data_IF_041673794295
#
_entry.id   IF_041673794295
#
_cell.length_a   1.000
_cell.length_b   1.000
_cell.length_c   1.000
_cell.angle_alpha   90.00
_cell.angle_beta   90.00
_cell.angle_gamma   90.00
#
_symmetry.space_group_name_H-M   'P 1'
#
loop_
_entity.id
_entity.type
_entity.pdbx_description
1 polymer ?
#
# COMPACT_ATOMS: atom_id res chain seq x y z
N UNK A 1 -33.19 14.54 -66.20
CA UNK A 1 -31.73 13.53 -66.11
C UNK A 1 -30.74 14.08 -65.29
N UNK A 2 -30.40 12.98 -64.72
CA UNK A 2 -28.95 13.11 -64.02
C UNK A 2 -29.52 13.95 -62.41
N UNK A 3 -29.16 13.15 -60.91
CA UNK A 3 -28.44 12.24 -60.76
C UNK A 3 -27.37 12.49 -59.66
N UNK A 4 -27.08 12.37 -58.58
CA UNK A 4 -25.98 12.08 -57.46
C UNK A 4 -26.42 13.06 -56.23
N UNK A 5 -25.90 12.97 -54.97
CA UNK A 5 -25.94 12.21 -54.50
C UNK A 5 -24.39 12.16 -53.27
N UNK A 6 -25.11 12.01 -52.17
CA UNK A 6 -24.43 11.44 -50.83
C UNK A 6 -24.37 12.89 -50.06
N UNK A 7 -24.04 12.94 -48.68
CA UNK A 7 -24.01 11.93 -47.76
C UNK A 7 -22.65 12.03 -47.30
N UNK A 8 -22.45 12.49 -45.86
CA UNK A 8 -21.31 12.79 -45.12
C UNK A 8 -21.04 13.42 -44.22
N UNK A 9 -21.63 12.50 -43.21
CA UNK A 9 -21.65 12.96 -41.27
C UNK A 9 -20.01 13.93 -40.81
N UNK A 10 -19.81 15.23 -40.23
CA UNK A 10 -19.19 15.23 -39.89
C UNK A 10 -19.11 14.88 -37.98
N UNK A 11 -19.10 13.68 -37.57
CA UNK A 11 -18.43 13.19 -36.19
C UNK A 11 -17.07 13.37 -35.57
N UNK A 12 -17.24 14.43 -34.88
CA UNK A 12 -16.13 14.62 -33.69
C UNK A 12 -15.35 13.49 -33.27
N UNK A 13 -14.05 13.70 -33.51
CA UNK A 13 -12.97 13.04 -33.15
C UNK A 13 -12.81 13.75 -31.83
N UNK A 14 -13.19 13.17 -30.48
CA UNK A 14 -12.84 13.49 -29.15
C UNK A 14 -11.81 12.18 -29.09
N UNK A 15 -10.75 12.90 -28.53
CA UNK A 15 -9.17 12.59 -28.84
C UNK A 15 -9.31 11.57 -27.35
N UNK A 16 -9.48 10.30 -26.85
CA UNK A 16 -9.55 9.83 -25.54
C UNK A 16 -8.13 9.71 -25.48
N UNK A 17 -8.03 10.53 -24.62
CA UNK A 17 -6.76 10.16 -23.72
C UNK A 17 -6.44 8.84 -23.15
N UNK A 18 -4.95 8.29 -23.60
CA UNK A 18 -4.61 6.93 -22.95
C UNK A 18 -5.11 6.59 -21.49
N UNK A 19 -5.33 5.39 -21.01
CA UNK A 19 -5.31 5.42 -19.11
C UNK A 19 -3.96 5.28 -19.36
N UNK A 20 -2.97 6.09 -18.69
CA UNK A 20 -1.88 6.27 -18.02
C UNK A 20 -1.54 4.73 -17.18
N UNK A 21 -0.66 3.81 -17.57
CA UNK A 21 -0.69 2.89 -16.27
C UNK A 21 -0.35 2.70 -14.79
N UNK A 22 -0.56 3.72 -14.67
CA UNK A 22 -1.12 4.09 -13.19
C UNK A 22 -2.58 3.40 -12.47
N UNK A 23 -3.00 3.38 -12.95
CA UNK A 23 -4.75 2.93 -12.75
C UNK A 23 -5.08 1.82 -12.33
N UNK A 24 -4.39 0.72 -12.16
CA UNK A 24 -4.61 -0.86 -12.25
C UNK A 24 -4.02 -1.64 -10.52
N UNK A 25 -4.23 -0.26 -9.67
CA UNK A 25 -4.35 -0.93 -8.69
C UNK A 25 -5.65 -1.38 -8.32
N UNK A 26 -5.44 -2.30 -7.95
CA UNK A 26 -7.11 -3.55 -7.47
C UNK A 26 -6.99 -2.71 -6.09
N UNK A 27 -8.40 -2.21 -6.28
CA UNK A 27 -8.94 -1.64 -4.71
C UNK A 27 -8.60 -2.40 -3.45
N UNK A 28 -7.82 -2.49 -3.54
CA UNK A 28 -7.08 -3.39 -2.18
C UNK A 28 -8.29 -2.32 -0.63
N UNK A 29 -9.31 -2.84 0.00
CA UNK A 29 -10.05 -2.11 0.41
C UNK A 29 -8.74 -1.95 1.68
N UNK A 30 -8.97 -0.22 1.90
CA UNK A 30 -8.29 0.61 2.60
C UNK A 30 -7.97 -0.23 4.15
N UNK A 31 -9.12 -0.76 4.87
CA UNK A 31 -9.03 -1.75 5.80
C UNK A 31 -8.34 -2.96 6.02
N UNK A 32 -8.61 -3.85 4.90
CA UNK A 32 -8.07 -4.90 4.64
C UNK A 32 -7.04 -4.87 4.62
N UNK A 33 -6.36 -4.23 3.97
CA UNK A 33 -4.65 -3.85 3.53
C UNK A 33 -4.01 -3.64 4.94
N UNK A 34 -4.75 -2.54 5.94
CA UNK A 34 -4.41 -2.46 6.78
C UNK A 34 -4.22 -3.52 8.37
N UNK A 35 -5.22 -4.09 8.23
CA UNK A 35 -5.88 -5.46 8.69
C UNK A 35 -4.32 -6.44 8.50
N UNK A 36 -4.12 -6.70 7.41
CA UNK A 36 -2.89 -7.18 6.95
C UNK A 36 -1.54 -7.18 7.67
N UNK A 37 -1.27 -5.69 8.04
CA UNK A 37 0.24 -5.47 8.74
C UNK A 37 -0.22 -5.81 10.21
N UNK A 38 0.89 -6.49 10.85
CA UNK A 38 0.65 -6.68 12.29
C UNK A 38 1.72 -6.16 12.89
N UNK A 39 2.89 -5.85 12.57
CA UNK A 39 3.69 -4.61 12.90
C UNK A 39 3.78 -3.45 13.17
N UNK A 40 4.31 -2.63 14.02
CA UNK A 40 4.00 -1.40 14.68
C UNK A 40 5.33 -0.59 13.72
N UNK A 41 6.13 -1.48 13.52
CA UNK A 41 7.18 -0.27 12.70
C UNK A 41 6.75 -0.25 11.05
N UNK A 42 6.54 -1.09 10.91
CA UNK A 42 5.91 -1.51 9.33
C UNK A 42 4.48 -0.20 9.07
N UNK A 43 3.57 -0.30 10.24
CA UNK A 43 2.29 0.11 10.33
C UNK A 43 3.51 2.17 10.30
N UNK A 44 4.00 2.62 10.99
CA UNK A 44 4.39 3.72 10.73
C UNK A 44 5.21 4.09 9.72
N UNK A 45 6.29 3.17 9.05
CA UNK A 45 6.34 3.08 7.85
C UNK A 45 5.37 3.35 6.84
N UNK A 46 4.85 2.99 6.65
CA UNK A 46 3.54 2.71 5.91
C UNK A 46 2.83 4.22 5.65
N UNK A 47 2.22 4.67 6.64
CA UNK A 47 1.34 6.01 6.85
C UNK A 47 2.79 7.02 6.88
N UNK A 48 4.15 7.03 7.17
CA UNK A 48 4.90 8.11 6.68
C UNK A 48 5.59 8.20 4.96
N UNK A 49 5.70 7.05 4.62
CA UNK A 49 5.37 6.93 3.52
C UNK A 49 4.52 7.52 2.65
N UNK A 50 3.03 6.92 2.76
CA UNK A 50 2.36 8.11 2.23
C UNK A 50 1.94 9.18 2.91
N UNK A 51 2.82 9.90 3.69
CA UNK A 51 2.25 11.42 4.01
C UNK A 51 3.79 12.38 3.15
N UNK A 52 4.76 11.33 3.29
CA UNK A 52 5.54 12.06 2.57
C UNK A 52 5.69 12.06 1.27
N UNK A 53 4.39 10.73 0.57
CA UNK A 53 4.08 11.25 -0.84
C UNK A 53 3.17 12.52 -1.36
N UNK A 54 1.72 12.72 -0.08
CA UNK A 54 1.36 13.46 -0.21
C UNK A 54 1.91 15.25 0.34
N UNK A 55 2.82 15.09 0.83
CA UNK A 55 3.87 16.31 0.93
C UNK A 55 4.40 16.75 -0.54
N UNK A 56 4.92 15.68 -1.00
CA UNK A 56 5.54 16.01 -2.56
C UNK A 56 4.77 16.03 -3.26
N UNK A 57 3.04 15.87 -3.14
CA UNK A 57 2.20 16.03 -4.83
C UNK A 57 1.92 17.45 -4.17
N UNK A 58 1.73 17.78 -2.82
CA UNK A 58 1.30 19.35 -2.47
C UNK A 58 2.06 20.08 -2.46
N UNK A 59 3.32 20.30 -2.41
CA UNK A 59 4.45 20.96 -2.89
C UNK A 59 4.39 21.25 -4.24
N UNK A 60 4.63 19.94 -5.22
CA UNK A 60 4.38 20.40 -6.87
C UNK A 60 2.86 21.11 -7.15
N UNK A 61 2.09 21.34 -6.50
CA UNK A 61 0.82 21.81 -6.76
C UNK A 61 -0.33 20.60 -7.47
N UNK A 62 0.22 19.55 -7.15
CA UNK A 62 -0.55 18.21 -7.74
C UNK A 62 -1.56 17.92 -7.05
N UNK A 63 -2.90 17.90 -7.59
CA UNK A 63 -4.07 17.03 -6.89
C UNK A 63 -3.82 15.77 -6.20
N UNK A 64 -3.91 15.81 -5.24
CA UNK A 64 -3.54 15.26 -3.81
C UNK A 64 -4.66 13.69 -4.40
N UNK A 65 -4.06 12.59 -4.81
CA UNK A 65 -5.79 11.50 -4.54
C UNK A 65 -6.20 11.22 -2.62
N UNK A 66 -7.57 11.35 -2.68
CA UNK A 66 -8.31 10.79 -1.49
C UNK A 66 -8.25 9.76 -1.00
N UNK A 67 -7.87 8.66 -1.59
CA UNK A 67 -7.71 7.57 -1.54
C UNK A 67 -6.06 7.52 -0.83
N UNK A 68 -5.07 8.09 -0.63
CA UNK A 68 -3.78 8.31 0.68
C UNK A 68 -4.76 8.80 2.01
N UNK A 69 -5.63 9.75 2.23
CA UNK A 69 -6.22 10.05 3.01
C UNK A 69 -6.61 8.80 3.72
N UNK A 70 -7.63 8.40 3.02
CA UNK A 70 -8.36 7.21 3.34
C UNK A 70 -7.74 5.84 3.61
N UNK A 71 -6.51 5.47 3.37
CA UNK A 71 -5.47 4.57 3.24
C UNK A 71 -4.77 5.09 4.97
N UNK A 72 -4.47 6.18 5.03
CA UNK A 72 -3.63 6.52 5.99
C UNK A 72 -4.95 6.68 7.15
N UNK A 73 -6.04 7.12 7.20
CA UNK A 73 -6.80 6.73 8.30
C UNK A 73 -6.49 5.29 8.91
N UNK A 74 -6.95 4.45 7.77
CA UNK A 74 -6.98 2.96 8.06
C UNK A 74 -5.78 2.36 8.91
N UNK A 75 -3.87 3.08 8.40
CA UNK A 75 -3.52 2.11 9.16
C UNK A 75 -3.14 2.87 10.37
N UNK A 76 -3.32 3.96 10.79
CA UNK A 76 -3.36 4.77 12.23
C UNK A 76 -4.43 4.25 12.60
N UNK A 77 -5.58 4.15 12.66
CA UNK A 77 -6.44 3.09 12.87
C UNK A 77 -6.43 1.84 13.41
N UNK A 78 -5.14 0.70 12.89
CA UNK A 78 -4.89 -0.22 12.72
C UNK A 78 -3.63 -0.42 13.61
N UNK A 79 -2.88 0.90 13.98
CA UNK A 79 -1.49 0.81 15.01
C UNK A 79 -2.33 1.06 16.07
N UNK A 80 -2.98 2.41 16.57
CA UNK A 80 -3.82 2.40 17.66
C UNK A 80 -4.57 1.20 18.23
N UNK A 81 -5.50 0.11 17.50
CA UNK A 81 -5.99 -1.06 17.70
C UNK A 81 -4.99 -1.46 18.46
N UNK A 82 -3.92 -1.94 17.34
CA UNK A 82 -2.83 -3.24 17.77
C UNK A 82 -1.85 -2.45 19.24
N UNK A 83 -1.76 -1.05 19.08
CA UNK A 83 -1.02 -1.21 20.98
C UNK A 83 -2.41 -1.29 21.89
N UNK A 84 -3.46 -0.86 22.20
CA UNK A 84 -4.33 -0.97 22.69
C UNK A 84 -4.62 -2.02 23.05
N UNK A 85 -4.59 -3.31 21.82
CA UNK A 85 -4.35 -5.03 22.39
C UNK A 85 -3.21 -4.96 23.10
N UNK A 86 -2.10 -4.75 23.30
CA UNK A 86 -0.73 -5.07 23.93
C UNK A 86 -1.17 -4.19 25.11
N UNK A 87 -1.77 -3.06 25.15
CA UNK A 87 -1.49 -2.42 26.56
C UNK A 87 -2.79 -3.22 27.58
N UNK A 88 -3.86 -3.36 26.87
CA UNK A 88 -5.04 -4.58 27.14
C UNK A 88 -4.82 -5.93 27.70
N UNK A 89 -3.22 -6.40 27.40
CA UNK A 89 -3.12 -7.77 27.52
C UNK A 89 -3.40 -8.82 26.21
N UNK A 90 -4.40 -7.98 25.61
CA UNK A 90 -5.70 -9.15 24.48
C UNK A 90 -4.39 -9.39 23.41
N UNK A 91 -3.45 -9.09 23.69
CA UNK A 91 -2.21 -9.78 22.71
C UNK A 91 -0.55 -9.11 23.70
N UNK A 92 -0.58 -10.69 23.93
CA UNK A 92 0.54 -11.12 24.72
C UNK A 92 2.00 -10.28 23.58
N UNK A 93 3.15 -10.05 24.68
CA UNK A 93 4.44 -9.77 23.86
C UNK A 93 5.16 -11.22 23.29
N UNK A 94 4.60 -12.34 23.66
CA UNK A 94 5.37 -13.51 22.82
C UNK A 94 3.61 -13.91 21.75
N UNK A 95 2.90 -13.59 21.79
CA UNK A 95 1.23 -13.79 20.36
C UNK A 95 2.01 -12.50 19.29
N UNK A 96 2.80 -11.06 19.82
CA UNK A 96 2.75 -10.20 19.11
C UNK A 96 4.03 -10.96 18.07
N UNK A 97 5.08 -11.41 18.68
CA UNK A 97 6.03 -11.61 18.11
C UNK A 97 5.96 -13.29 17.00
N UNK A 98 5.35 -13.81 17.16
CA UNK A 98 4.82 -14.93 16.95
C UNK A 98 4.09 -14.80 15.44
N UNK A 99 2.76 -13.65 15.90
CA UNK A 99 2.49 -13.20 14.34
C UNK A 99 3.87 -12.80 13.46
N UNK A 100 4.69 -11.47 13.83
CA UNK A 100 5.94 -11.47 13.46
C UNK A 100 6.61 -12.03 12.43
N UNK A 101 7.00 -13.29 13.25
CA UNK A 101 7.49 -14.78 12.76
C UNK A 101 6.66 -15.16 11.10
N UNK A 102 5.46 -15.15 11.52
CA UNK A 102 4.42 -15.69 10.78
C UNK A 102 4.75 -14.61 9.45
N UNK A 103 4.22 -13.73 9.29
CA UNK A 103 4.22 -12.57 8.54
C UNK A 103 5.46 -12.28 7.80
N UNK A 104 6.68 -12.46 8.27
CA UNK A 104 7.97 -12.46 7.44
C UNK A 104 8.37 -13.11 6.46
N UNK A 105 7.68 -14.55 6.20
CA UNK A 105 7.52 -15.73 4.67
C UNK A 105 6.65 -15.09 4.28
N UNK A 106 5.39 -14.45 4.58
CA UNK A 106 4.16 -14.31 4.13
C UNK A 106 5.05 -13.24 3.11
N UNK A 107 5.84 -11.81 3.44
CA UNK A 107 6.03 -10.76 2.94
C UNK A 107 7.19 -10.83 1.96
N UNK A 108 8.02 -12.15 2.40
CA UNK A 108 9.17 -12.52 1.24
C UNK A 108 8.45 -12.99 0.26
N UNK A 109 7.35 -13.93 0.61
CA UNK A 109 6.74 -14.63 -0.82
C UNK A 109 6.12 -13.65 -1.64
N UNK A 110 5.72 -12.65 -1.05
CA UNK A 110 5.13 -11.49 -1.61
C UNK A 110 5.68 -10.93 -2.20
N UNK A 111 6.82 -9.96 -2.10
CA UNK A 111 7.85 -10.08 -2.75
C UNK A 111 8.51 -10.46 -4.04
N UNK A 112 8.51 -12.04 -3.81
CA UNK A 112 9.01 -12.65 -5.04
C UNK A 112 8.30 -12.95 -6.17
N UNK A 113 7.18 -13.22 -5.86
CA UNK A 113 5.93 -12.63 -6.46
C UNK A 113 5.83 -11.55 -7.44
N UNK A 114 6.23 -10.50 -6.40
CA UNK A 114 5.66 -8.94 -7.02
C UNK A 114 6.69 -8.81 -8.37
N UNK A 115 7.82 -9.11 -8.07
CA UNK A 115 9.46 -9.48 -8.65
C UNK A 115 8.91 -9.75 -10.46
N UNK A 116 8.42 -10.72 -10.31
CA UNK A 116 8.13 -11.63 -11.89
C UNK A 116 7.43 -10.67 -12.36
N UNK A 117 6.67 -9.71 -12.18
CA UNK A 117 5.35 -8.52 -12.62
C UNK A 117 6.34 -8.02 -13.52
N UNK A 118 5.71 -6.68 -14.54
CA UNK A 118 6.27 -5.92 -15.00
C UNK A 118 6.19 -4.63 -14.49
N UNK A 119 7.26 -3.95 -14.29
CA UNK A 119 6.90 -3.01 -13.65
C UNK A 119 6.74 -3.10 -11.77
N UNK A 120 7.26 -4.41 -11.17
CA UNK A 120 6.58 -5.21 -9.79
C UNK A 120 7.87 -4.30 -8.85
N UNK A 121 9.27 -3.89 -9.76
CA UNK A 121 10.33 -4.00 -8.84
C UNK A 121 10.32 -3.23 -7.21
N UNK A 122 9.75 -2.22 -7.58
CA UNK A 122 9.26 -1.01 -6.36
C UNK A 122 8.39 -1.51 -5.50
N UNK A 123 7.31 -2.28 -5.55
CA UNK A 123 6.11 -3.34 -5.05
C UNK A 123 7.00 -4.43 -4.20
N UNK A 124 7.77 -4.70 -5.06
CA UNK A 124 8.85 -5.96 -4.51
C UNK A 124 9.92 -5.42 -3.32
N UNK A 125 10.56 -4.72 -3.28
CA UNK A 125 11.30 -3.87 -2.87
C UNK A 125 10.53 -3.42 -2.00
N UNK A 126 9.39 -2.66 -1.97
CA UNK A 126 8.10 -2.64 -0.24
C UNK A 126 7.92 -3.71 0.68
N UNK A 127 7.56 -4.75 -0.57
CA UNK A 127 7.39 -5.80 0.60
C UNK A 127 8.16 -6.38 1.48
N UNK A 128 9.76 -6.48 0.65
CA UNK A 128 10.95 -6.97 1.23
C UNK A 128 10.99 -6.42 2.42
N UNK A 129 11.20 -4.58 1.76
CA UNK A 129 11.56 -4.15 3.58
C UNK A 129 11.03 -4.05 4.80
N UNK A 130 9.48 -4.71 4.39
CA UNK A 130 8.43 -4.66 5.46
C UNK A 130 8.73 -5.97 6.58
N UNK A 131 9.20 -7.09 5.58
CA UNK A 131 10.02 -8.41 6.19
C UNK A 131 11.19 -8.11 7.05
N UNK A 132 11.85 -6.94 6.25
CA UNK A 132 13.33 -6.56 7.18
C UNK A 132 13.01 -6.19 8.61
N UNK A 133 11.97 -4.89 8.13
CA UNK A 133 11.58 -4.28 9.50
C UNK A 133 10.75 -4.86 10.42
N UNK A 134 9.80 -5.75 10.33
CA UNK A 134 9.53 -7.29 11.03
C UNK A 134 10.37 -7.86 12.17
N UNK A 135 11.83 -8.12 10.85
CA UNK A 135 12.89 -9.38 11.86
C UNK A 135 13.83 -8.00 12.24
N UNK A 136 13.44 -6.96 12.20
CA UNK A 136 14.44 -6.11 13.46
C UNK A 136 13.44 -5.40 14.75
N UNK A 137 12.41 -5.41 14.44
CA UNK A 137 11.57 -5.67 15.88
C UNK A 137 11.69 -6.88 16.84
N UNK A 138 11.63 -7.98 15.95
CA UNK A 138 11.75 -9.25 16.79
C UNK A 138 13.32 -9.19 17.22
N UNK A 139 14.27 -9.17 16.71
CA UNK A 139 15.49 -8.76 17.00
C UNK A 139 15.81 -7.81 18.19
N UNK A 140 15.27 -6.79 18.05
CA UNK A 140 15.17 -5.63 19.27
C UNK A 140 14.21 -5.83 20.66
N UNK A 141 13.53 -6.53 20.33
CA UNK A 141 12.94 -7.44 21.37
C UNK A 141 13.32 -8.25 22.12
N UNK A 142 13.88 -9.32 21.82
CA UNK A 142 14.71 -10.43 22.07
C UNK A 142 16.10 -9.79 23.14
N UNK A 143 16.51 -8.81 22.07
CA UNK A 143 17.77 -8.03 22.95
C UNK A 143 17.68 -7.59 24.06
N UNK A 144 16.56 -6.57 24.03
CA UNK A 144 15.63 -6.43 25.51
C UNK A 144 15.44 -7.00 26.56
N UNK A 145 15.01 -8.31 26.31
CA UNK A 145 14.86 -9.43 27.28
C UNK A 145 15.97 -10.18 27.58
N UNK A 146 17.25 -10.33 27.27
CA UNK A 146 18.46 -10.12 27.38
C UNK A 146 19.25 -10.21 28.58
#
# INVERSE_FOLDING_TARGET
GGSGGGGGASQTTRAKAAPTAQAAVEEEDDMEFANSIVSYNVLNYEIKRLQDTVDALTAKGQIVPLAYGTRIQALEFRREMLQIQVDCGALSMEAYMQQLREAIPREKAKSKELKQLPGGAKRALDAFKRAQMMQAEIDEAENAAA
#
